data_IF_456815508436
#
_entry.id   IF_456815508436
#
_cell.length_a   1.000
_cell.length_b   1.000
_cell.length_c   1.000
_cell.angle_alpha   90.00
_cell.angle_beta   90.00
_cell.angle_gamma   90.00
#
_symmetry.space_group_name_H-M   'P 1'
#
loop_
_entity.id
_entity.type
_entity.pdbx_description
1 polymer ?
#
# COMPACT_ATOMS: atom_id res chain seq x y z
N UNK A 1 -10.72 8.06 15.92
CA UNK A 1 -10.31 7.59 14.67
C UNK A 1 -11.68 7.70 13.98
N UNK A 2 -11.48 7.88 12.73
CA UNK A 2 -12.33 7.93 11.68
C UNK A 2 -12.32 6.74 11.33
N UNK A 3 -13.89 6.21 11.94
CA UNK A 3 -14.26 5.12 10.74
C UNK A 3 -15.08 5.74 9.74
N UNK A 4 -14.34 5.20 8.28
CA UNK A 4 -14.91 4.72 7.18
C UNK A 4 -16.14 4.48 6.87
N UNK A 5 -16.92 5.24 6.21
CA UNK A 5 -18.32 3.95 5.49
C UNK A 5 -17.85 2.67 5.10
N UNK A 6 -18.40 1.87 5.12
CA UNK A 6 -18.38 0.44 4.80
C UNK A 6 -18.59 0.25 3.13
N UNK A 7 -17.74 0.31 2.21
CA UNK A 7 -17.81 0.19 0.56
C UNK A 7 -18.26 -1.11 0.19
N UNK A 8 -19.40 -1.34 -0.12
CA UNK A 8 -20.80 -1.81 -0.66
C UNK A 8 -20.70 -2.17 -2.46
N UNK A 9 -20.02 -1.40 -2.99
CA UNK A 9 -20.26 -1.10 -4.70
C UNK A 9 -20.81 -0.55 -5.30
N UNK A 10 -21.19 0.43 -4.02
CA UNK A 10 -21.63 2.17 -4.21
C UNK A 10 -20.80 3.49 -4.18
N UNK A 11 -21.36 4.43 -4.99
CA UNK A 11 -20.44 5.41 -4.71
C UNK A 11 -19.31 5.48 -4.57
N UNK A 12 -18.71 4.62 -5.80
CA UNK A 12 -17.10 4.55 -5.42
C UNK A 12 -16.04 5.73 -5.28
N UNK A 13 -16.36 6.05 -5.81
CA UNK A 13 -15.69 7.55 -6.29
C UNK A 13 -15.65 8.65 -4.75
N UNK A 14 -16.49 8.47 -3.80
CA UNK A 14 -16.72 9.10 -2.66
C UNK A 14 -15.86 8.14 -1.93
N UNK A 15 -16.12 6.86 -1.28
CA UNK A 15 -15.35 5.88 -0.79
C UNK A 15 -13.92 5.90 -1.34
N UNK A 16 -13.54 6.05 -2.52
CA UNK A 16 -12.17 6.43 -2.93
C UNK A 16 -11.60 7.41 -2.34
N UNK A 17 -11.84 8.75 -2.12
CA UNK A 17 -11.71 9.94 -1.98
C UNK A 17 -11.22 10.13 -0.73
N UNK A 18 -12.83 9.62 0.11
CA UNK A 18 -11.91 9.32 1.49
C UNK A 18 -10.80 8.38 1.61
N UNK A 19 -10.74 7.08 1.27
CA UNK A 19 -9.56 6.41 1.57
C UNK A 19 -8.61 7.01 1.40
N UNK A 20 -8.00 7.68 0.24
CA UNK A 20 -7.05 8.57 -0.32
C UNK A 20 -6.95 9.35 0.81
N UNK A 21 -8.06 10.23 1.12
CA UNK A 21 -7.47 10.90 2.58
C UNK A 21 -6.98 10.39 3.54
N UNK A 22 -7.35 9.27 3.90
CA UNK A 22 -7.15 8.36 5.19
C UNK A 22 -5.41 7.94 4.71
N UNK A 23 -5.29 7.25 3.99
CA UNK A 23 -3.94 6.76 3.59
C UNK A 23 -2.78 7.97 3.30
N UNK A 24 -3.17 9.16 3.08
CA UNK A 24 -2.31 10.13 2.86
C UNK A 24 -1.84 11.01 4.25
N UNK A 25 -2.83 10.65 5.33
CA UNK A 25 -2.84 11.15 6.55
C UNK A 25 -2.49 10.30 7.30
N UNK A 26 -1.88 9.00 7.05
CA UNK A 26 -1.61 7.80 7.41
C UNK A 26 0.10 7.75 7.28
N UNK A 27 0.58 8.82 6.10
CA UNK A 27 1.73 8.56 4.94
C UNK A 27 2.02 6.87 4.41
N UNK A 28 1.20 6.09 4.13
CA UNK A 28 1.07 5.54 3.27
C UNK A 28 0.51 4.94 1.91
N UNK A 29 -0.01 6.68 1.53
CA UNK A 29 -0.91 6.51 0.33
C UNK A 29 0.14 5.84 -1.27
N UNK A 30 1.65 6.28 -0.81
CA UNK A 30 2.42 6.25 -1.62
C UNK A 30 2.47 4.08 -2.15
N UNK A 31 2.57 3.40 -1.11
CA UNK A 31 2.20 2.14 -1.27
C UNK A 31 1.58 1.73 -3.04
N UNK A 32 0.11 2.58 -2.88
CA UNK A 32 -0.34 2.34 -4.40
C UNK A 32 0.36 3.25 -5.46
N UNK A 33 1.38 3.89 -5.70
CA UNK A 33 1.72 4.18 -6.71
C UNK A 33 2.22 3.14 -7.62
N UNK A 34 2.00 2.96 -8.62
CA UNK A 34 2.31 1.93 -10.08
C UNK A 34 4.14 1.98 -10.26
N UNK A 35 4.80 3.57 -10.00
CA UNK A 35 6.23 3.73 -10.21
C UNK A 35 7.33 3.14 -9.08
N UNK A 36 6.41 2.74 -7.52
CA UNK A 36 7.50 2.27 -6.23
C UNK A 36 8.35 1.58 -6.66
N UNK A 37 9.34 2.03 -6.60
CA UNK A 37 10.76 0.89 -7.19
C UNK A 37 10.90 0.22 -5.97
N UNK A 38 11.42 -0.76 -5.91
CA UNK A 38 12.05 -1.87 -5.18
C UNK A 38 12.62 -1.50 -3.85
N UNK A 39 13.57 -1.89 -3.18
CA UNK A 39 14.47 -1.36 -2.16
C UNK A 39 15.24 -2.28 -2.74
N UNK A 40 16.30 -1.36 -3.32
CA UNK A 40 17.82 -2.20 -3.60
C UNK A 40 18.11 -2.96 -2.22
N UNK A 41 17.88 -4.37 -2.88
CA UNK A 41 19.12 -5.22 -1.43
C UNK A 41 20.77 -5.22 -1.45
N UNK A 42 21.09 -4.61 -2.62
CA UNK A 42 22.42 -4.58 -2.99
C UNK A 42 22.75 -3.12 -2.85
N UNK A 43 23.31 -2.57 -2.32
CA UNK A 43 23.88 -0.84 -2.31
C UNK A 43 24.68 -0.86 -3.58
N UNK A 44 24.70 -0.94 -4.56
CA UNK A 44 25.98 -0.91 -5.37
C UNK A 44 26.89 -0.23 -5.46
N UNK A 45 28.42 -0.36 -4.95
CA UNK A 45 29.35 0.34 -5.09
C UNK A 45 29.89 0.89 -6.08
N UNK A 46 29.90 1.62 -7.17
CA UNK A 46 30.21 2.33 -8.26
C UNK A 46 32.19 1.53 -8.62
N UNK A 47 32.79 1.41 -7.59
CA UNK A 47 33.88 1.35 -7.14
C UNK A 47 34.32 0.05 -6.79
N UNK A 48 33.82 -0.80 -6.50
CA UNK A 48 34.30 -2.25 -5.48
C UNK A 48 34.43 -2.31 -4.41
N UNK A 49 33.82 -0.93 -3.64
CA UNK A 49 34.08 -0.52 -2.35
C UNK A 49 32.69 -1.63 -1.73
N UNK A 50 32.78 -2.06 -0.63
CA UNK A 50 31.69 -2.91 0.51
C UNK A 50 31.29 -1.54 0.96
N UNK A 51 29.56 -1.66 0.91
CA UNK A 51 28.75 -1.12 0.96
C UNK A 51 28.66 -0.73 2.85
N UNK A 52 29.04 0.51 3.35
CA UNK A 52 28.52 1.26 4.62
C UNK A 52 27.82 0.06 5.37
N UNK A 53 28.07 -0.17 6.42
CA UNK A 53 27.44 -0.74 7.77
C UNK A 53 26.58 0.00 7.44
N UNK A 54 26.68 1.12 7.67
CA UNK A 54 25.60 2.58 7.65
C UNK A 54 24.22 2.22 6.72
N UNK A 55 25.14 2.21 5.30
CA UNK A 55 23.63 2.15 3.85
C UNK A 55 23.26 0.93 3.94
N UNK A 56 23.84 -0.26 4.54
CA UNK A 56 22.92 -1.46 4.76
C UNK A 56 21.83 -1.49 6.11
N UNK A 57 22.55 -0.83 6.73
CA UNK A 57 21.38 -0.77 8.26
C UNK A 57 20.67 0.13 8.07
N UNK A 58 20.70 1.38 6.91
CA UNK A 58 19.35 2.29 6.26
C UNK A 58 18.21 1.53 5.76
N UNK A 59 18.76 0.55 4.32
CA UNK A 59 18.08 -0.24 3.76
C UNK A 59 17.67 -1.24 4.31
N UNK A 60 17.82 -1.90 5.48
CA UNK A 60 17.14 -3.01 6.36
C UNK A 60 16.03 -2.34 6.94
N UNK A 61 15.97 -1.07 7.51
CA UNK A 61 14.77 0.00 8.23
C UNK A 61 14.06 0.52 7.33
N UNK A 62 14.63 0.62 5.64
CA UNK A 62 13.63 1.25 4.94
C UNK A 62 12.52 -0.06 4.36
N UNK A 63 13.15 -1.51 4.18
CA UNK A 63 12.19 -1.98 4.07
C UNK A 63 11.41 -2.76 4.83
N UNK A 64 11.95 -2.81 6.03
CA UNK A 64 10.83 -2.82 7.16
C UNK A 64 9.58 -1.79 7.45
N UNK A 65 10.38 -0.80 7.02
CA UNK A 65 8.81 0.03 7.26
C UNK A 65 8.19 -0.16 6.34
N UNK A 66 8.74 -0.04 5.00
CA UNK A 66 7.80 -0.23 3.78
C UNK A 66 6.79 -1.77 4.16
N UNK A 67 7.39 -2.65 4.48
CA UNK A 67 6.45 -3.77 5.01
C UNK A 67 5.47 -4.12 5.72
N UNK A 68 5.37 -3.00 6.88
CA UNK A 68 4.71 -2.49 7.80
C UNK A 68 3.54 -1.60 6.86
N UNK A 69 3.71 -0.49 5.96
CA UNK A 69 3.20 0.27 5.51
C UNK A 69 2.31 -0.42 4.71
N UNK A 70 2.71 -1.24 3.90
CA UNK A 70 2.20 -2.60 2.76
C UNK A 70 1.12 -2.68 3.97
N UNK A 71 1.13 -3.36 4.77
CA UNK A 71 0.34 -4.34 5.52
C UNK A 71 -0.74 -3.36 6.35
N UNK A 72 -0.40 -2.19 7.09
CA UNK A 72 -1.11 -1.05 7.29
C UNK A 72 -2.17 -0.73 5.70
N UNK A 73 -1.76 -0.37 4.60
CA UNK A 73 -2.58 -0.08 3.47
C UNK A 73 -3.70 -1.21 3.25
N UNK A 74 -3.23 -2.13 2.57
CA UNK A 74 -3.83 -3.09 2.04
C UNK A 74 -5.16 -3.51 3.50
N UNK A 75 -4.53 -3.75 4.79
CA UNK A 75 -5.14 -3.79 6.43
C UNK A 75 -6.20 -2.36 6.19
N UNK A 76 -5.80 -1.26 5.85
CA UNK A 76 -7.22 -0.23 5.47
C UNK A 76 -8.00 -0.27 4.64
N UNK A 77 -7.79 -0.57 3.33
CA UNK A 77 -8.60 -0.78 2.22
C UNK A 77 -9.61 -2.28 2.82
N UNK A 78 -9.18 -3.25 2.68
CA UNK A 78 -9.43 -4.43 3.41
C UNK A 78 -10.51 -4.14 4.14
N UNK A 79 -10.97 -3.90 5.23
CA UNK A 79 -11.27 -3.27 6.70
C UNK A 79 -12.53 -2.40 6.15
N UNK A 80 -12.59 -1.71 5.37
CA UNK A 80 -13.48 -0.37 4.69
C UNK A 80 -14.53 -1.50 3.57
N UNK A 81 -14.09 -2.41 3.19
CA UNK A 81 -14.93 -3.64 2.62
C UNK A 81 -16.16 -4.35 3.25
N UNK A 82 -16.97 -4.25 2.69
CA UNK A 82 -17.75 -5.42 2.81
C UNK A 82 -17.36 -6.76 2.90
N UNK A 83 -18.34 -7.65 3.34
CA UNK A 83 -17.62 -9.36 3.86
C UNK A 83 -17.61 -9.67 2.30
N UNK A 84 -18.31 -9.50 1.78
CA UNK A 84 -18.67 -10.09 0.05
C UNK A 84 -17.28 -9.69 -0.75
N UNK A 85 -17.02 -8.33 -0.16
CA UNK A 85 -15.97 -7.58 -1.10
C UNK A 85 -14.62 -8.10 -0.07
N UNK A 86 -14.79 -8.25 0.78
CA UNK A 86 -13.69 -8.92 1.65
C UNK A 86 -13.23 -10.14 1.21
N UNK A 87 -13.93 -11.02 0.98
CA UNK A 87 -13.65 -12.33 1.19
C UNK A 87 -13.16 -12.46 -0.61
N UNK A 88 -13.49 -11.48 -1.31
CA UNK A 88 -13.37 -11.60 -3.08
C UNK A 88 -11.79 -11.07 -3.02
N UNK A 89 -11.33 -9.96 -2.42
CA UNK A 89 -10.01 -9.20 -2.60
C UNK A 89 -8.87 -9.97 -1.43
N UNK A 90 -9.08 -10.45 -0.22
CA UNK A 90 -8.28 -10.82 0.68
C UNK A 90 -6.75 -11.86 -0.19
N UNK A 91 -7.71 -12.34 -0.88
CA UNK A 91 -6.36 -13.42 -1.75
C UNK A 91 -5.37 -12.65 -2.09
N UNK A 92 -5.62 -11.39 -2.56
CA UNK A 92 -4.79 -10.59 -3.39
C UNK A 92 -3.62 -9.94 -2.06
N UNK A 93 -2.10 -10.01 -2.84
CA UNK A 93 -1.06 -9.98 -1.67
C UNK A 93 -0.59 -8.69 -1.19
N UNK A 94 -1.21 -7.86 -2.54
CA UNK A 94 -0.49 -6.53 -2.45
C UNK A 94 -1.57 -5.52 -1.90
N UNK A 95 -1.74 -4.53 -1.59
CA UNK A 95 -3.14 -3.26 -1.44
C UNK A 95 -3.12 -2.60 -2.94
N UNK A 96 -1.78 -2.59 -3.90
CA UNK A 96 -1.97 -1.86 -5.18
C UNK A 96 -2.63 -3.08 -5.89
N UNK A 97 -2.84 -4.10 -5.98
CA UNK A 97 -3.49 -5.17 -6.86
C UNK A 97 -5.10 -5.00 -6.16
N UNK A 98 -5.29 -4.96 -5.08
CA UNK A 98 -6.34 -4.62 -4.09
C UNK A 98 -7.20 -3.43 -4.81
N UNK A 99 -6.34 -2.19 -4.86
CA UNK A 99 -6.83 -0.96 -5.40
C UNK A 99 -6.61 -0.85 -6.92
N UNK A 100 -5.93 -1.50 -7.53
CA UNK A 100 -6.37 -1.50 -9.18
C UNK A 100 -7.50 -2.18 -9.85
N UNK A 101 -7.79 -3.25 -9.09
CA UNK A 101 -8.72 -4.71 -8.98
C UNK A 101 -10.22 -3.83 -8.92
N UNK A 102 -10.24 -2.33 -7.70
CA UNK A 102 -11.34 -2.13 -7.29
C UNK A 102 -11.65 -0.70 -8.30
N UNK A 103 -10.45 0.10 -8.42
CA UNK A 103 -10.52 0.56 -9.87
C UNK A 103 -11.17 0.51 -11.05
N UNK A 104 -11.00 -0.72 -11.92
CA UNK A 104 -10.97 -1.14 -12.74
C UNK A 104 -12.43 -1.53 -12.81
N UNK A 105 -13.23 -2.55 -11.49
CA UNK A 105 -14.05 -2.61 -11.56
C UNK A 105 -15.20 -1.52 -11.08
N UNK A 106 -15.46 -0.80 -10.22
CA UNK A 106 -15.77 -0.26 -9.46
C UNK A 106 -15.86 1.51 -10.42
N UNK A 107 -14.55 1.99 -10.83
CA UNK A 107 -14.78 3.33 -11.66
C UNK A 107 -15.07 3.00 -13.15
N UNK A 108 -16.60 3.85 -13.38
CA UNK A 108 -17.06 3.85 -14.87
C UNK A 108 -16.70 4.89 -15.33
#
# INVERSE_FOLDING_TARGET
MVKLDRFDGNNFARWQDKMIFLLTGLKIYYILDPNLLPIEEHVPTDDGTQPSEEAINKAIKEKKKREEDELLCRGHILNTLSDRLYDLFTEMKSAREIWTALEFKYKA
#
